data_IF_801899290457
#
_entry.id   IF_801899290457
#
_cell.length_a   1.000
_cell.length_b   1.000
_cell.length_c   1.000
_cell.angle_alpha   90.00
_cell.angle_beta   90.00
_cell.angle_gamma   90.00
#
_symmetry.space_group_name_H-M   'P 1'
#
loop_
_entity.id
_entity.type
_entity.pdbx_description
1 polymer ?
#
# COMPACT_ATOMS: atom_id res chain seq x y z
N UNK A 1 -19.63 3.95 18.55
CA UNK A 1 -20.01 3.24 17.03
C UNK A 1 -18.46 3.41 16.65
N UNK A 2 -18.08 2.29 16.54
CA UNK A 2 -17.21 1.87 16.42
C UNK A 2 -16.80 1.87 15.02
N UNK A 3 -15.21 2.47 14.81
CA UNK A 3 -14.66 2.48 13.48
C UNK A 3 -13.99 1.33 13.26
N UNK A 4 -14.37 0.92 11.95
CA UNK A 4 -13.60 -0.92 11.97
C UNK A 4 -12.54 -0.27 10.36
N UNK A 5 -11.13 0.26 10.98
CA UNK A 5 -10.12 -0.01 10.14
C UNK A 5 -9.18 -1.11 10.11
N UNK A 6 -8.30 -1.52 9.50
CA UNK A 6 -8.20 -2.80 8.55
C UNK A 6 -7.30 -3.35 9.74
N UNK A 7 -6.28 -3.08 10.44
CA UNK A 7 -5.95 -3.64 11.33
C UNK A 7 -7.26 -3.79 13.03
N UNK A 8 -7.59 -3.20 13.21
CA UNK A 8 -8.63 -3.78 14.39
C UNK A 8 -9.83 -4.68 13.79
N UNK A 9 -10.07 -4.80 12.51
CA UNK A 9 -10.75 -5.75 11.75
C UNK A 9 -10.20 -7.29 12.00
N UNK A 10 -8.61 -7.18 11.70
CA UNK A 10 -7.91 -8.36 11.60
C UNK A 10 -7.78 -9.22 13.30
N UNK A 11 -7.83 -7.40 14.20
CA UNK A 11 -8.12 -7.54 15.52
C UNK A 11 -8.87 -8.36 16.05
N UNK A 12 -9.95 -7.76 15.87
CA UNK A 12 -11.51 -8.34 15.99
C UNK A 12 -11.22 -10.05 16.07
N UNK A 13 -11.30 -9.78 15.00
CA UNK A 13 -11.15 -11.64 14.30
C UNK A 13 -10.18 -12.70 15.06
N UNK A 14 -9.33 -11.93 16.11
CA UNK A 14 -8.35 -12.23 17.21
C UNK A 14 -8.84 -13.31 18.34
N UNK A 15 -9.62 -12.19 18.98
CA UNK A 15 -10.04 -12.05 20.49
C UNK A 15 -11.48 -13.26 20.14
N UNK A 16 -12.12 -13.35 19.29
CA UNK A 16 -13.00 -14.09 18.46
C UNK A 16 -13.03 -15.45 18.56
N UNK A 17 -11.36 -15.81 18.33
CA UNK A 17 -10.64 -17.43 18.03
C UNK A 17 -11.30 -18.18 19.69
N UNK A 18 -11.56 -17.39 20.56
CA UNK A 18 -10.82 -18.01 22.10
C UNK A 18 -9.54 -18.28 22.29
N UNK A 19 -8.54 -17.33 21.67
CA UNK A 19 -7.13 -17.19 22.06
C UNK A 19 -7.79 -15.86 23.77
N UNK A 20 -6.32 -16.06 24.33
CA UNK A 20 -6.21 -15.05 25.64
C UNK A 20 -6.71 -13.82 25.21
N UNK A 21 -7.68 -13.02 26.03
CA UNK A 21 -7.71 -11.65 25.66
C UNK A 21 -6.61 -10.85 26.42
N UNK A 22 -5.87 -11.29 27.60
CA UNK A 22 -4.94 -10.81 27.91
C UNK A 22 -3.43 -10.88 27.47
N UNK A 23 -3.65 -11.83 26.33
CA UNK A 23 -2.24 -11.93 25.59
C UNK A 23 -2.51 -10.68 24.62
N UNK A 24 -3.62 -10.41 23.49
CA UNK A 24 -3.74 -9.20 23.08
C UNK A 24 -4.05 -8.01 23.79
N UNK A 25 -4.07 -7.80 24.93
CA UNK A 25 -4.73 -6.41 25.93
C UNK A 25 -4.40 -4.87 25.20
N UNK A 26 -2.85 -5.28 24.76
CA UNK A 26 -2.26 -3.96 24.39
C UNK A 26 -2.00 -4.10 22.82
N UNK A 27 -3.34 -4.65 22.06
CA UNK A 27 -3.49 -4.97 20.48
C UNK A 27 -2.44 -5.78 20.03
N UNK A 28 -2.59 -5.39 18.81
CA UNK A 28 -1.71 -6.01 17.76
C UNK A 28 -0.66 -5.67 16.65
N UNK A 29 0.67 -6.48 16.64
CA UNK A 29 1.67 -5.63 15.31
C UNK A 29 0.85 -6.96 13.99
N UNK A 30 1.28 -6.51 13.05
CA UNK A 30 0.88 -6.61 12.04
C UNK A 30 1.66 -6.37 10.53
N UNK A 31 2.40 -7.50 9.90
CA UNK A 31 3.14 -6.94 8.73
C UNK A 31 2.84 -7.66 7.67
N UNK A 32 2.93 -6.70 6.27
CA UNK A 32 2.44 -6.78 5.20
C UNK A 32 4.15 -7.35 4.72
N UNK A 33 4.21 -7.95 3.28
CA UNK A 33 5.18 -7.73 2.36
C UNK A 33 4.45 -6.79 1.23
N UNK A 34 5.05 -6.09 0.91
CA UNK A 34 4.82 -5.14 -0.13
C UNK A 34 6.19 -4.95 -1.33
N UNK A 35 5.37 -5.96 -2.65
CA UNK A 35 5.83 -5.44 -4.21
C UNK A 35 5.18 -4.57 -4.78
N UNK A 36 6.43 -3.62 -5.18
CA UNK A 36 6.10 -2.86 -6.43
C UNK A 36 7.28 -2.44 -7.63
N UNK A 37 6.25 -2.96 -8.72
CA UNK A 37 6.92 -3.33 -10.06
C UNK A 37 6.39 -2.30 -10.83
N UNK A 38 7.48 -1.50 -11.01
CA UNK A 38 6.87 -0.44 -12.48
C UNK A 38 8.08 -0.32 -13.72
N UNK A 39 7.62 0.19 -14.93
CA UNK A 39 8.35 -0.11 -16.25
C UNK A 39 7.69 1.54 -16.54
N UNK A 40 9.08 1.64 -17.47
CA UNK A 40 9.31 3.16 -18.09
C UNK A 40 9.75 2.59 -19.23
N UNK A 41 8.77 3.12 -19.94
CA UNK A 41 8.08 2.70 -21.78
C UNK A 41 8.42 4.24 -22.82
N UNK A 42 9.59 4.51 -22.85
CA UNK A 42 9.47 5.40 -24.15
C UNK A 42 8.81 6.08 -25.68
N UNK A 43 8.64 7.05 -26.04
CA UNK A 43 7.66 6.91 -26.94
C UNK A 43 7.96 6.83 -28.40
N UNK A 44 8.11 5.84 -29.34
CA UNK A 44 9.05 5.80 -30.54
C UNK A 44 9.03 7.03 -31.66
N UNK A 45 7.96 8.03 -31.06
CA UNK A 45 6.98 8.73 -32.27
C UNK A 45 8.29 9.29 -32.98
N UNK A 46 9.64 9.78 -32.11
CA UNK A 46 11.06 10.78 -32.43
C UNK A 46 11.93 9.83 -32.67
N UNK A 47 12.58 9.52 -33.99
CA UNK A 47 13.53 8.73 -34.12
C UNK A 47 14.70 8.80 -33.50
N UNK A 48 15.38 7.33 -32.89
CA UNK A 48 16.67 7.47 -31.64
C UNK A 48 16.13 8.00 -30.73
N UNK A 49 15.02 7.99 -29.78
CA UNK A 49 15.51 7.85 -28.16
C UNK A 49 17.18 7.56 -27.76
N UNK A 50 18.02 8.51 -27.27
CA UNK A 50 19.01 7.88 -26.64
C UNK A 50 18.51 7.33 -25.16
N UNK A 51 17.19 7.41 -24.68
CA UNK A 51 17.17 6.92 -23.60
C UNK A 51 16.68 5.73 -23.73
N UNK A 52 17.07 4.53 -22.77
CA UNK A 52 17.10 3.14 -22.60
C UNK A 52 15.43 3.10 -21.80
N UNK A 53 14.50 2.06 -22.22
CA UNK A 53 13.42 2.06 -21.41
C UNK A 53 13.90 0.81 -20.11
N UNK A 54 13.49 0.86 -19.33
CA UNK A 54 13.81 0.20 -17.86
C UNK A 54 12.33 -0.28 -16.82
N UNK A 55 13.11 -1.36 -16.34
CA UNK A 55 12.27 -1.66 -15.19
C UNK A 55 12.68 -1.49 -13.70
N UNK A 56 11.60 -1.60 -12.69
CA UNK A 56 12.07 -1.18 -11.30
C UNK A 56 11.47 -2.22 -10.59
N UNK A 57 12.06 -2.63 -9.44
CA UNK A 57 11.41 -3.71 -8.53
C UNK A 57 11.65 -3.32 -7.22
N UNK A 58 10.91 -3.20 -6.31
CA UNK A 58 10.61 -2.60 -4.78
C UNK A 58 10.49 -4.03 -4.05
N UNK A 59 11.15 -4.82 -3.22
CA UNK A 59 10.43 -5.29 -2.29
C UNK A 59 10.60 -5.19 -1.04
N UNK A 60 9.54 -4.75 -0.04
CA UNK A 60 10.26 -4.58 1.54
C UNK A 60 8.72 -4.87 2.53
N UNK A 61 8.96 -5.37 3.43
CA UNK A 61 8.19 -5.49 4.42
C UNK A 61 7.82 -4.07 5.12
N UNK A 62 6.22 -4.00 5.38
CA UNK A 62 5.78 -2.86 6.00
C UNK A 62 4.82 -3.62 7.53
N UNK A 63 5.97 -3.37 8.29
CA UNK A 63 5.23 -3.68 9.96
C UNK A 63 4.10 -2.58 10.55
N UNK A 64 2.97 -2.40 10.92
CA UNK A 64 2.13 -1.64 11.66
C UNK A 64 1.73 -2.52 12.74
N UNK A 65 1.62 -1.39 13.83
CA UNK A 65 0.73 -1.28 15.10
C UNK A 65 -0.41 -0.51 15.18
N UNK A 66 -1.18 -0.86 15.64
CA UNK A 66 -2.92 0.06 15.67
C UNK A 66 -2.87 0.33 16.86
N UNK A 67 -3.67 1.86 17.32
CA UNK A 67 -3.93 1.98 18.82
C UNK A 67 -5.52 2.85 17.85
N UNK A 68 -6.72 2.32 18.30
CA UNK A 68 -7.88 3.58 17.80
C UNK A 68 -7.92 3.60 16.12
N UNK A 69 -8.24 4.81 16.15
CA UNK A 69 -8.08 4.79 14.65
C UNK A 69 -6.87 5.27 13.78
N UNK A 70 -5.81 5.04 14.43
CA UNK A 70 -4.57 5.02 13.48
C UNK A 70 -3.47 3.71 13.51
N UNK A 71 -2.71 3.80 12.70
CA UNK A 71 -1.73 2.83 12.96
C UNK A 71 -0.56 3.33 12.33
N UNK A 72 0.79 3.09 13.36
CA UNK A 72 2.35 3.62 13.67
C UNK A 72 2.48 2.13 12.35
N UNK A 73 3.68 2.28 11.61
CA UNK A 73 3.95 1.64 10.30
C UNK A 73 5.72 1.92 10.25
N UNK A 74 5.98 1.03 10.14
CA UNK A 74 7.71 1.50 9.58
C UNK A 74 8.03 0.44 8.34
N UNK A 75 9.23 0.63 7.26
CA UNK A 75 9.34 -0.46 6.45
C UNK A 75 10.93 -0.81 6.56
N UNK A 76 10.69 -2.32 6.57
CA UNK A 76 11.98 -3.25 6.60
C UNK A 76 12.34 -4.09 5.83
N UNK A 77 13.57 -4.53 6.22
CA UNK A 77 13.88 -5.23 4.40
C UNK A 77 13.83 -5.04 3.45
N UNK A 78 14.07 -3.72 2.77
CA UNK A 78 13.87 -2.90 1.65
C UNK A 78 14.93 -3.44 0.81
N UNK A 79 14.60 -4.20 -0.62
CA UNK A 79 15.44 -4.36 -1.54
C UNK A 79 15.09 -3.44 -2.54
N UNK A 80 15.43 -3.10 -3.68
CA UNK A 80 15.50 -2.50 -4.65
C UNK A 80 16.62 -2.85 -5.92
N UNK A 81 15.75 -3.04 -6.49
CA UNK A 81 16.75 -3.17 -8.19
C UNK A 81 15.81 -2.23 -9.56
N UNK A 82 17.05 -1.82 -10.22
CA UNK A 82 16.72 -1.14 -11.54
C UNK A 82 17.44 -2.05 -12.24
N UNK A 83 16.55 -2.13 -13.52
CA UNK A 83 16.69 -2.77 -14.78
C UNK A 83 16.70 -1.87 -15.98
N UNK A 84 18.21 -1.68 -16.78
CA UNK A 84 17.58 -0.68 -17.87
C UNK A 84 17.65 -1.85 -19.04
N UNK A 85 17.00 -1.48 -20.56
CA UNK A 85 16.59 -2.24 -21.47
C UNK A 85 17.59 -1.92 -22.68
N UNK A 86 18.32 -2.71 -23.19
CA UNK A 86 18.88 -2.38 -24.48
C UNK A 86 18.12 -2.25 -26.09
N UNK A 87 18.73 -1.35 -26.27
CA UNK A 87 18.27 -1.07 -28.12
C UNK A 87 18.42 -2.14 -28.97
N UNK A 88 17.15 -3.12 -29.25
CA UNK A 88 17.19 -4.50 -29.50
C UNK A 88 16.92 -4.84 -31.61
N UNK A 89 18.12 -3.77 -31.88
CA UNK A 89 18.29 -4.57 -33.32
C UNK A 89 18.07 -5.85 -33.74
N UNK A 90 17.64 -6.63 -33.01
CA UNK A 90 17.68 -8.27 -33.30
C UNK A 90 16.26 -8.48 -32.80
N UNK A 91 15.17 -8.07 -32.45
CA UNK A 91 14.28 -8.23 -31.30
C UNK A 91 14.59 -9.29 -30.59
N UNK A 92 16.08 -9.13 -28.99
CA UNK A 92 15.59 -9.25 -27.97
C UNK A 92 16.11 -8.23 -27.19
N UNK A 93 15.54 -7.40 -26.53
CA UNK A 93 16.11 -6.38 -25.60
C UNK A 93 17.25 -7.50 -24.45
N UNK A 94 18.07 -6.60 -24.40
CA UNK A 94 19.57 -7.17 -23.64
C UNK A 94 19.26 -6.33 -22.61
N UNK A 95 19.88 -7.22 -21.44
CA UNK A 95 19.85 -5.50 -19.85
C UNK A 95 21.26 -5.39 -20.46
N UNK A 96 21.28 -3.99 -20.49
CA UNK A 96 22.37 -3.04 -20.35
C UNK A 96 23.05 -2.85 -19.15
N UNK A 97 22.53 -2.78 -17.78
CA UNK A 97 22.84 -2.46 -17.02
C UNK A 97 21.62 -2.99 -15.71
N UNK A 98 22.17 -3.26 -14.67
CA UNK A 98 21.27 -3.19 -13.39
C UNK A 98 21.91 -2.24 -11.85
N UNK A 99 21.20 -1.63 -11.74
CA UNK A 99 21.37 -0.47 -10.23
C UNK A 99 20.91 -0.76 -9.09
N UNK A 100 21.73 -0.95 -8.08
CA UNK A 100 21.13 -0.89 -6.57
C UNK A 100 20.50 0.46 -6.39
N UNK A 101 19.49 0.69 -5.74
CA UNK A 101 18.73 2.31 -5.51
C UNK A 101 19.19 2.37 -4.00
N UNK A 102 19.95 2.64 -3.91
CA UNK A 102 20.79 2.38 -2.04
C UNK A 102 19.54 4.17 -1.85
N UNK A 103 19.24 4.97 -2.31
CA UNK A 103 18.14 6.59 -1.92
C UNK A 103 16.97 5.85 -1.76
N UNK A 104 16.62 5.08 -2.91
CA UNK A 104 14.89 4.46 -2.49
C UNK A 104 14.94 3.48 -1.14
N UNK A 105 16.16 2.62 -1.00
CA UNK A 105 16.14 1.79 0.32
C UNK A 105 16.24 2.69 1.45
N UNK A 106 17.22 3.92 1.25
CA UNK A 106 17.00 4.54 2.81
C UNK A 106 15.92 5.56 2.99
N UNK A 107 15.45 5.94 2.03
CA UNK A 107 14.28 6.96 1.98
C UNK A 107 13.10 6.30 2.65
N UNK A 108 12.93 4.78 2.20
CA UNK A 108 11.79 4.15 3.08
C UNK A 108 12.25 3.82 4.46
N UNK A 109 13.66 3.41 4.40
CA UNK A 109 14.34 2.64 5.87
C UNK A 109 14.73 3.95 6.75
N UNK A 110 14.13 5.60 6.54
CA UNK A 110 14.97 6.82 7.31
C UNK A 110 13.85 7.21 8.30
N UNK A 111 12.43 6.77 8.16
CA UNK A 111 11.70 7.20 9.69
C UNK A 111 10.35 6.12 9.60
N UNK A 112 9.44 6.11 10.59
CA UNK A 112 8.20 5.77 10.73
C UNK A 112 7.19 6.54 10.27
N UNK A 113 5.97 5.96 9.64
CA UNK A 113 4.47 6.87 9.08
C UNK A 113 3.35 6.84 10.03
N UNK A 114 2.86 7.50 10.40
CA UNK A 114 1.61 7.49 10.51
C UNK A 114 0.34 7.60 10.13
N UNK A 115 -0.27 6.56 9.64
CA UNK A 115 -1.79 6.60 9.06
C UNK A 115 -2.87 6.91 10.20
N UNK A 116 -3.50 8.07 9.99
CA UNK A 116 -4.98 8.44 10.26
C UNK A 116 -5.76 7.72 9.54
N UNK A 117 -6.69 7.27 10.20
CA UNK A 117 -8.12 6.36 9.53
C UNK A 117 -9.33 7.47 9.87
N UNK A 118 -10.47 7.03 8.81
CA UNK A 118 -11.68 7.45 9.23
C UNK A 118 -12.85 5.95 8.97
N UNK A 119 -13.86 6.47 9.40
CA UNK A 119 -14.99 5.30 8.66
C UNK A 119 -15.19 4.91 7.26
N UNK A 120 -14.45 5.93 6.74
CA UNK A 120 -14.23 6.17 5.18
C UNK A 120 -13.25 5.61 4.78
N UNK A 121 -11.95 4.78 5.09
CA UNK A 121 -11.08 4.25 5.25
C UNK A 121 -9.95 5.48 5.29
N UNK A 122 -8.72 5.89 4.74
CA UNK A 122 -7.34 6.39 4.94
C UNK A 122 -7.66 7.74 4.99
N UNK A 123 -6.81 8.57 5.56
CA UNK A 123 -7.16 10.01 6.11
C UNK A 123 -6.03 11.25 5.67
N UNK A 124 -4.94 10.58 6.26
CA UNK A 124 -3.72 11.61 6.17
C UNK A 124 -2.34 10.06 6.59
N UNK A 125 -1.76 10.25 5.82
CA UNK A 125 -0.25 9.68 6.15
C UNK A 125 0.91 10.53 7.01
N UNK A 126 1.04 10.52 7.85
CA UNK A 126 2.18 11.31 8.38
C UNK A 126 3.84 10.43 8.27
N UNK A 127 3.92 11.44 8.08
CA UNK A 127 6.36 11.05 7.78
C UNK A 127 6.83 12.14 8.35
N UNK A 128 7.87 12.17 9.09
CA UNK A 128 8.56 13.03 9.82
C UNK A 128 8.77 14.09 9.04
N UNK A 129 9.12 15.35 9.84
CA UNK A 129 9.91 16.55 8.64
C UNK A 129 11.37 16.42 7.74
N UNK A 130 12.28 15.49 8.44
CA UNK A 130 13.38 15.17 7.71
C UNK A 130 13.38 14.11 6.67
N UNK A 131 12.02 13.42 6.31
CA UNK A 131 11.81 12.52 4.84
C UNK A 131 11.49 13.84 3.89
N UNK A 132 12.40 13.73 2.35
CA UNK A 132 12.03 14.63 1.83
C UNK A 132 10.82 14.70 0.97
N UNK A 133 10.05 15.69 0.61
CA UNK A 133 8.58 15.54 0.01
C UNK A 133 8.01 14.24 -0.55
N UNK A 134 8.91 14.28 -1.61
CA UNK A 134 9.00 13.18 -2.09
C UNK A 134 8.92 11.79 -1.42
N UNK A 135 10.29 11.72 -0.90
CA UNK A 135 10.06 10.67 -0.30
C UNK A 135 8.96 10.34 0.44
N UNK A 136 7.94 11.09 1.08
CA UNK A 136 6.93 11.04 2.07
C UNK A 136 5.82 10.10 1.36
N UNK A 137 5.89 11.14 0.04
CA UNK A 137 4.88 10.71 -1.60
C UNK A 137 5.11 8.99 -1.30
N UNK A 138 6.53 9.03 -1.70
CA UNK A 138 6.78 7.18 -1.85
C UNK A 138 5.95 6.33 -1.03
N UNK A 139 6.34 6.51 0.21
CA UNK A 139 6.02 5.93 1.64
C UNK A 139 4.34 5.91 1.30
N UNK A 140 3.87 6.92 1.38
CA UNK A 140 2.42 6.61 1.73
C UNK A 140 1.89 6.00 0.43
N UNK A 141 2.33 6.08 -1.01
CA UNK A 141 1.67 5.57 -2.27
C UNK A 141 2.24 4.08 -2.04
N UNK A 142 3.06 3.52 -0.96
CA UNK A 142 3.28 1.89 -0.57
C UNK A 142 1.92 1.69 0.35
N UNK A 143 1.55 2.69 0.89
CA UNK A 143 0.45 2.63 2.50
C UNK A 143 -1.05 2.62 1.75
N UNK A 144 -0.99 3.11 0.40
CA UNK A 144 -2.26 3.47 -0.17
C UNK A 144 -3.14 2.05 -0.58
N UNK A 145 -2.87 0.93 -0.95
CA UNK A 145 -3.14 -0.39 -1.05
C UNK A 145 -3.93 -0.78 -0.02
N UNK A 146 -3.66 -0.18 1.80
CA UNK A 146 -4.31 -0.46 2.99
C UNK A 146 -5.72 0.58 2.68
N UNK A 147 -6.15 1.22 1.99
CA UNK A 147 -7.16 2.21 1.63
C UNK A 147 -8.25 1.66 1.20
N UNK A 148 -9.19 0.84 1.97
CA UNK A 148 -10.56 0.68 1.44
C UNK A 148 -11.40 1.78 0.88
N UNK A 149 -11.25 2.57 1.50
CA UNK A 149 -12.02 4.07 0.79
C UNK A 149 -13.53 4.14 0.86
N UNK A 150 -14.19 3.03 1.67
CA UNK A 150 -15.77 2.43 2.01
C UNK A 150 -16.50 2.61 3.56
N UNK A 151 -17.23 2.91 3.57
CA UNK A 151 -17.92 2.62 4.83
C UNK A 151 -18.86 1.21 4.96
N UNK A 152 -18.76 0.67 5.49
CA UNK A 152 -19.67 -0.75 5.35
C UNK A 152 -20.87 -0.58 6.69
N UNK A 153 -20.85 0.22 7.40
CA UNK A 153 -22.09 0.13 8.29
C UNK A 153 -23.27 0.06 7.26
N UNK A 154 -23.70 0.31 6.19
CA UNK A 154 -24.79 0.11 5.68
C UNK A 154 -24.93 -1.08 5.14
N UNK A 155 -23.95 -1.56 3.80
CA UNK A 155 -24.29 -2.88 3.15
C UNK A 155 -22.74 -3.28 3.33
N UNK A 156 -22.70 -4.59 2.88
CA UNK A 156 -21.32 -5.67 2.86
C UNK A 156 -21.22 -5.94 1.30
N UNK A 157 -22.16 -5.81 0.50
CA UNK A 157 -22.11 -5.80 -1.21
C UNK A 157 -22.86 -4.78 -1.37
N UNK A 158 -22.52 -4.37 -3.31
CA UNK A 158 -22.86 -3.83 -3.98
C UNK A 158 -22.29 -2.59 -4.79
N UNK A 159 -22.28 -1.95 -5.58
CA UNK A 159 -21.60 -0.75 -6.47
C UNK A 159 -22.01 0.51 -5.40
N UNK A 160 -20.66 0.96 -5.26
CA UNK A 160 -20.90 1.96 -4.84
C UNK A 160 -19.92 3.11 -5.57
N UNK A 161 -20.64 4.62 -5.55
CA UNK A 161 -19.79 5.72 -6.03
C UNK A 161 -19.24 6.46 -4.83
N UNK A 162 -17.40 7.18 -5.03
CA UNK A 162 -17.69 8.41 -3.87
C UNK A 162 -16.73 9.02 -4.33
N UNK A 163 -16.50 10.45 -4.23
CA UNK A 163 -15.26 11.80 -4.32
C UNK A 163 -14.46 11.10 -3.52
N UNK A 164 -13.23 10.03 -3.90
CA UNK A 164 -12.17 10.34 -2.66
C UNK A 164 -10.93 11.33 -2.83
N UNK A 165 -10.73 12.15 -1.48
CA UNK A 165 -9.87 12.59 -1.20
C UNK A 165 -8.62 12.29 -1.52
N UNK A 166 -7.33 12.93 -2.71
CA UNK A 166 -6.26 12.94 -2.91
C UNK A 166 -5.90 14.05 -2.63
N UNK A 167 -4.31 14.11 -2.62
CA UNK A 167 -3.25 15.32 -1.72
C UNK A 167 -3.31 16.19 -2.80
N UNK A 168 -4.20 16.41 -3.52
CA UNK A 168 -4.51 17.87 -4.68
C UNK A 168 -5.79 18.05 -4.78
N UNK A 169 -6.67 17.07 -5.37
CA UNK A 169 -8.10 17.56 -5.53
C UNK A 169 -8.69 15.66 -5.11
N UNK A 170 -10.37 15.82 -5.49
CA UNK A 170 -11.45 15.19 -5.42
C UNK A 170 -11.35 13.98 -6.64
N UNK A 171 -10.92 13.04 -6.53
CA UNK A 171 -11.12 12.00 -7.49
C UNK A 171 -12.55 10.89 -7.80
N UNK A 172 -13.48 10.88 -8.63
CA UNK A 172 -14.43 9.94 -8.73
C UNK A 172 -13.66 8.61 -9.05
N UNK A 173 -13.87 7.82 -7.75
CA UNK A 173 -13.70 6.04 -7.44
C UNK A 173 -15.31 5.48 -7.28
N UNK A 174 -15.32 4.72 -8.47
CA UNK A 174 -16.06 3.15 -8.53
C UNK A 174 -15.64 2.08 -7.65
N UNK A 175 -16.64 1.52 -6.68
CA UNK A 175 -16.73 0.35 -6.35
C UNK A 175 -17.59 -0.53 -6.61
N UNK A 176 -17.00 -1.77 -6.99
CA UNK A 176 -18.25 -2.96 -7.22
C UNK A 176 -17.06 -3.99 -5.82
N UNK A 177 -18.54 -4.41 -4.88
CA UNK A 177 -18.06 -5.23 -3.50
C UNK A 177 -18.71 -6.17 -3.59
N UNK A 178 -18.41 -7.68 -4.18
CA UNK A 178 -18.74 -8.72 -4.07
C UNK A 178 -17.94 -9.73 -2.66
N UNK A 179 -19.22 -11.12 -2.55
CA UNK A 179 -18.38 -12.05 -1.87
C UNK A 179 -18.19 -13.25 -3.14
N UNK A 180 -17.06 -13.27 -2.54
CA UNK A 180 -16.37 -14.80 -3.65
C UNK A 180 -18.01 -15.84 -3.56
N UNK A 181 -17.72 -16.50 -4.72
CA UNK A 181 -18.69 -17.42 -4.73
C UNK A 181 -18.23 -18.53 -4.23
N UNK A 182 -17.05 -18.96 -4.34
CA UNK A 182 -16.06 -20.02 -3.93
C UNK A 182 -16.18 -19.54 -2.35
N UNK A 183 -16.02 -21.10 -1.59
CA UNK A 183 -14.91 -21.43 -0.28
C UNK A 183 -13.86 -21.60 -0.35
N UNK A 184 -12.56 -20.35 -0.93
CA UNK A 184 -11.84 -20.85 -1.86
C UNK A 184 -10.45 -21.07 -0.60
N UNK A 185 -9.48 -21.90 -1.50
CA UNK A 185 -8.97 -22.90 -1.09
C UNK A 185 -7.24 -22.50 -0.17
N UNK A 186 -8.70 -22.37 1.01
CA UNK A 186 -7.50 -22.02 1.66
C UNK A 186 -6.72 -23.84 2.09
N UNK A 187 -5.25 -23.14 2.35
CA UNK A 187 -4.59 -24.05 3.32
C UNK A 187 -5.21 -24.22 4.78
N UNK A 188 -5.54 -25.35 4.92
CA UNK A 188 -5.71 -25.68 6.19
C UNK A 188 -4.54 -25.48 7.91
N UNK A 189 -4.51 -23.86 8.23
CA UNK A 189 -4.63 -23.95 8.94
C UNK A 189 -5.96 -23.78 10.06
N UNK A 190 -5.76 -24.39 11.59
CA UNK A 190 -6.87 -25.09 12.51
C UNK A 190 -7.55 -23.94 12.13
N UNK A 191 -8.68 -24.55 12.31
CA UNK A 191 -10.22 -23.56 12.19
C UNK A 191 -10.86 -23.19 13.34
N UNK A 192 -10.59 -21.73 13.41
CA UNK A 192 -12.03 -21.03 14.73
C UNK A 192 -11.34 -19.74 14.70
N UNK A 193 -11.98 -19.03 13.62
CA UNK A 193 -12.03 -17.55 13.50
C UNK A 193 -13.09 -16.70 13.01
N UNK A 194 -13.48 -15.91 13.47
CA UNK A 194 -14.96 -15.28 13.24
C UNK A 194 -14.96 -13.51 14.15
N UNK A 195 -15.47 -12.75 14.14
CA UNK A 195 -16.54 -11.56 12.99
C UNK A 195 -16.73 -10.72 13.32
N UNK A 196 -16.20 -9.43 12.83
CA UNK A 196 -16.81 -8.23 12.60
C UNK A 196 -17.08 -7.42 11.05
N UNK A 197 -17.96 -8.12 10.28
CA UNK A 197 -19.20 -7.61 9.92
C UNK A 197 -20.21 -6.89 10.63
N UNK A 198 -20.98 -6.74 10.03
CA UNK A 198 -22.38 -6.60 11.34
C UNK A 198 -22.53 -8.18 12.23
N UNK A 199 -22.94 -8.05 13.18
CA UNK A 199 -23.03 -9.24 14.51
C UNK A 199 -23.98 -10.37 14.00
N UNK A 200 -24.79 -10.23 12.75
CA UNK A 200 -26.00 -10.89 12.39
C UNK A 200 -25.74 -11.31 10.92
N UNK A 201 -24.20 -11.49 10.47
CA UNK A 201 -23.96 -12.33 9.13
C UNK A 201 -22.61 -12.54 9.04
N UNK A 202 -22.56 -14.20 9.05
CA UNK A 202 -21.40 -14.65 8.44
C UNK A 202 -20.72 -14.43 7.46
N UNK A 203 -19.19 -14.01 7.72
CA UNK A 203 -18.33 -13.85 6.70
C UNK A 203 -17.81 -15.41 6.74
N UNK A 204 -18.33 -16.06 5.88
CA UNK A 204 -18.06 -17.56 5.93
C UNK A 204 -17.36 -17.38 4.11
N UNK A 205 -17.61 -16.11 3.52
CA UNK A 205 -16.57 -16.27 2.34
C UNK A 205 -15.76 -14.92 2.15
N UNK A 206 -14.68 -14.92 1.53
CA UNK A 206 -14.28 -13.59 1.15
C UNK A 206 -14.49 -12.49 1.18
N UNK A 207 -14.80 -11.41 1.20
CA UNK A 207 -15.15 -9.75 0.09
C UNK A 207 -13.81 -9.60 -0.53
N UNK A 208 -14.29 -9.59 -1.48
CA UNK A 208 -13.89 -8.95 -2.93
C UNK A 208 -14.01 -7.74 -3.28
N UNK A 209 -13.50 -6.87 -3.10
CA UNK A 209 -13.40 -4.95 -3.40
C UNK A 209 -12.63 -5.17 -5.11
N UNK A 210 -13.31 -4.47 -6.30
CA UNK A 210 -12.58 -3.84 -6.92
C UNK A 210 -13.16 -2.57 -7.18
N UNK A 211 -11.90 -1.53 -6.92
CA UNK A 211 -12.08 -0.41 -7.10
C UNK A 211 -11.67 0.18 -8.20
N UNK A 212 -11.89 1.46 -9.13
CA UNK A 212 -11.50 1.93 -10.41
C UNK A 212 -11.70 3.13 -9.97
N UNK A 213 -10.80 4.03 -10.68
CA UNK A 213 -10.73 5.95 -10.49
C UNK A 213 -10.87 6.22 -11.43
N UNK A 214 -11.65 6.44 -12.33
CA UNK A 214 -12.43 7.14 -14.01
C UNK A 214 -12.12 8.34 -13.93
N UNK A 215 -11.12 8.99 -15.16
CA UNK A 215 -10.84 10.25 -15.00
C UNK A 215 -10.92 10.96 -16.02
N UNK A 216 -12.30 10.46 -16.65
CA UNK A 216 -13.41 11.05 -17.32
C UNK A 216 -13.90 12.65 -17.29
N UNK A 217 -12.97 13.70 -17.63
CA UNK A 217 -13.72 14.96 -17.77
C UNK A 217 -13.15 15.93 -16.43
N UNK A 218 -14.09 16.94 -15.69
CA UNK A 218 -14.01 17.58 -14.75
C UNK A 218 -13.96 17.08 -13.26
N UNK A 219 -13.64 15.64 -13.01
CA UNK A 219 -13.98 14.03 -12.00
C UNK A 219 -12.48 14.11 -11.20
N UNK A 220 -11.26 14.76 -11.60
CA UNK A 220 -10.39 14.53 -10.88
C UNK A 220 -9.49 15.55 -11.13
N UNK A 221 -9.72 17.06 -10.17
CA UNK A 221 -8.56 17.66 -10.36
C UNK A 221 -6.94 18.14 -9.92
N UNK A 222 -5.87 18.13 -10.78
CA UNK A 222 -4.89 18.32 -10.68
C UNK A 222 -3.78 17.70 -10.56
N UNK A 223 -2.06 17.83 -10.54
CA UNK A 223 -1.36 17.46 -11.56
C UNK A 223 -0.48 16.42 -10.69
N UNK A 224 -0.25 16.75 -9.53
CA UNK A 224 0.71 15.60 -8.67
C UNK A 224 -0.11 14.56 -8.45
N UNK A 225 0.97 13.50 -8.53
CA UNK A 225 0.12 11.92 -8.62
C UNK A 225 0.95 10.93 -7.34
N UNK A 226 -0.03 10.94 -6.02
CA UNK A 226 0.45 10.10 -5.13
C UNK A 226 0.21 8.65 -5.14
N UNK A 227 -0.62 8.08 -6.07
CA UNK A 227 -0.22 6.75 -6.58
C UNK A 227 0.44 5.62 -7.13
N UNK A 228 1.91 6.45 -7.55
CA UNK A 228 2.51 5.71 -7.79
C UNK A 228 4.08 6.06 -7.64
N UNK A 229 4.70 5.03 -6.83
CA UNK A 229 5.72 4.95 -6.31
C UNK A 229 6.54 5.26 -6.81
N UNK A 230 6.62 4.65 -8.64
CA UNK A 230 7.76 4.72 -9.08
C UNK A 230 7.96 6.24 -10.04
N UNK A 231 7.07 6.84 -9.96
CA UNK A 231 6.47 8.24 -10.64
C UNK A 231 7.48 9.57 -9.48
N UNK A 232 6.88 9.35 -8.65
CA UNK A 232 7.80 10.26 -7.42
C UNK A 232 9.43 9.68 -7.51
N UNK A 233 9.87 8.41 -7.44
CA UNK A 233 11.13 8.23 -7.54
C UNK A 233 11.72 8.65 -8.57
N UNK A 234 11.06 8.25 -9.70
CA UNK A 234 11.71 9.22 -11.00
C UNK A 234 11.74 10.37 -11.02
N UNK A 235 10.85 11.70 -10.16
CA UNK A 235 10.89 12.59 -10.35
C UNK A 235 11.48 13.72 -9.10
N UNK A 236 12.12 13.13 -8.34
CA UNK A 236 13.27 13.16 -6.90
C UNK A 236 13.75 14.55 -7.65
N UNK A 237 14.09 14.65 -8.31
CA UNK A 237 15.07 16.32 -9.06
C UNK A 237 14.25 17.02 -9.67
N UNK A 238 13.00 17.08 -10.28
CA UNK A 238 12.24 17.94 -10.85
C UNK A 238 11.28 18.90 -10.33
N UNK A 239 11.24 20.51 -11.00
CA UNK A 239 10.29 21.02 -10.68
C UNK A 239 8.70 20.31 -11.08
N UNK A 240 7.98 21.01 -10.30
CA UNK A 240 6.26 20.80 -11.09
C UNK A 240 6.39 21.72 -12.34
N UNK A 241 7.48 22.41 -12.91
CA UNK A 241 6.99 23.13 -14.18
C UNK A 241 8.11 22.46 -15.12
N UNK A 242 8.89 21.19 -14.64
CA UNK A 242 9.73 20.39 -15.43
C UNK A 242 8.97 19.20 -16.28
N UNK A 243 7.99 18.94 -15.94
CA UNK A 243 7.09 17.57 -16.44
C UNK A 243 5.73 17.85 -16.38
N UNK A 244 5.12 18.07 -17.24
CA UNK A 244 3.43 17.63 -17.93
C UNK A 244 3.17 16.08 -17.46
N UNK A 245 2.67 16.30 -16.24
CA UNK A 245 2.38 14.76 -15.84
C UNK A 245 0.64 14.37 -15.95
N UNK A 246 0.44 12.82 -16.65
CA UNK A 246 -1.11 13.08 -16.84
C UNK A 246 -1.51 11.50 -16.56
N UNK A 247 -1.84 11.81 -15.46
CA UNK A 247 -2.67 10.25 -14.97
C UNK A 247 -3.53 9.77 -16.20
N UNK A 248 -3.34 7.66 -16.50
CA UNK A 248 -4.23 7.82 -17.10
C UNK A 248 -5.47 6.99 -17.06
N UNK A 249 -5.06 6.15 -15.40
CA UNK A 249 -5.92 5.02 -15.18
C UNK A 249 -5.20 4.11 -13.83
N UNK A 250 -5.96 4.14 -12.86
CA UNK A 250 -6.00 3.19 -11.51
C UNK A 250 -6.64 2.37 -11.17
N UNK A 251 -6.43 0.94 -11.07
CA UNK A 251 -7.44 0.02 -11.04
C UNK A 251 -6.79 -0.57 -9.31
N UNK A 252 -7.76 -1.29 -8.41
CA UNK A 252 -7.08 -1.46 -7.16
C UNK A 252 -8.23 -2.76 -6.81
N UNK A 253 -7.58 -3.97 -6.18
CA UNK A 253 -8.56 -5.35 -6.32
C UNK A 253 -7.85 -5.71 -4.61
N UNK A 254 -9.21 -5.35 -4.26
CA UNK A 254 -8.98 -5.90 -2.38
C UNK A 254 -9.40 -7.41 -2.00
N UNK A 255 -8.85 -7.95 -1.80
CA UNK A 255 -9.30 -9.40 -0.81
C UNK A 255 -9.13 -9.43 0.74
N UNK A 256 -10.54 -9.57 1.25
CA UNK A 256 -10.70 -9.31 2.74
C UNK A 256 -11.17 -10.85 3.48
N UNK A 257 -10.53 -11.17 4.64
CA UNK A 257 -11.67 -11.88 5.07
C UNK A 257 -10.20 -12.71 6.62
N UNK A 258 -11.17 -13.38 7.34
CA UNK A 258 -11.08 -13.14 8.93
C UNK A 258 -9.29 -13.44 9.09
N UNK A 259 -8.54 -14.29 8.38
CA UNK A 259 -7.33 -14.25 8.47
C UNK A 259 -6.33 -13.93 7.03
N UNK A 260 -6.82 -13.17 6.35
CA UNK A 260 -5.92 -13.31 5.22
C UNK A 260 -6.30 -11.51 4.61
N UNK A 261 -5.17 -10.38 4.17
CA UNK A 261 -5.76 -9.20 3.59
C UNK A 261 -5.05 -9.12 2.28
N UNK A 262 -5.15 -9.55 1.05
CA UNK A 262 -4.60 -9.02 -0.27
C UNK A 262 -4.81 -8.04 -0.89
N UNK A 263 -4.42 -6.96 -1.34
CA UNK A 263 -4.27 -5.27 -2.43
C UNK A 263 -3.48 -5.86 -2.81
N UNK A 264 -4.03 -5.76 -4.37
CA UNK A 264 -3.81 -5.32 -5.61
C UNK A 264 -3.63 -3.93 -6.19
N UNK A 265 -2.77 -3.02 -6.38
CA UNK A 265 -3.14 -1.81 -7.70
C UNK A 265 -2.54 -2.16 -8.78
N UNK A 266 -2.92 -1.28 -9.74
CA UNK A 266 -2.38 -0.73 -11.14
C UNK A 266 -2.15 0.82 -11.20
N UNK A 267 -1.49 1.31 -11.71
CA UNK A 267 -1.62 2.38 -12.04
C UNK A 267 -0.53 2.99 -13.27
N UNK A 268 -1.12 3.45 -13.89
CA UNK A 268 -0.59 4.13 -15.41
C UNK A 268 -0.56 5.35 -15.21
N UNK A 269 0.56 6.34 -15.52
CA UNK A 269 0.86 7.58 -15.96
C UNK A 269 1.36 8.19 -16.75
N UNK A 270 1.25 8.89 -18.03
CA UNK A 270 1.94 9.28 -19.47
C UNK A 270 2.55 10.75 -18.26
N UNK A 271 4.04 11.01 -19.05
CA UNK A 271 4.75 11.85 -18.73
C UNK A 271 5.41 12.42 -20.14
N UNK A 272 5.39 13.58 -19.92
CA UNK A 272 6.28 14.63 -21.14
C UNK A 272 7.32 15.64 -20.20
N UNK A 273 8.50 15.09 -20.25
CA UNK A 273 9.42 16.03 -19.89
C UNK A 273 10.25 17.14 -20.63
N UNK A 274 9.80 18.35 -20.29
CA UNK A 274 10.34 19.32 -20.73
C UNK A 274 11.83 20.03 -20.85
N UNK A 275 12.31 19.00 -20.19
CA UNK A 275 13.73 19.65 -19.91
C UNK A 275 14.66 18.73 -21.03
N UNK A 276 14.43 17.61 -21.26
CA UNK A 276 14.84 16.42 -22.61
C UNK A 276 13.93 16.74 -23.42
N UNK A 277 12.89 16.72 -23.70
CA UNK A 277 11.69 17.08 -24.55
C UNK A 277 11.17 15.43 -24.69
N UNK A 278 11.72 14.03 -24.02
CA UNK A 278 11.16 13.04 -23.00
C UNK A 278 9.46 12.85 -23.64
N UNK A 279 8.92 12.20 -23.87
CA UNK A 279 7.93 11.49 -23.70
C UNK A 279 7.57 9.57 -23.13
N UNK A 280 7.14 9.63 -22.36
CA UNK A 280 7.60 7.83 -21.71
C UNK A 280 5.73 7.56 -20.84
N UNK A 281 5.37 6.69 -20.93
CA UNK A 281 4.46 6.66 -19.73
C UNK A 281 5.42 5.32 -18.85
N UNK A 282 4.90 5.76 -17.27
CA UNK A 282 5.30 4.25 -16.37
C UNK A 282 3.82 3.41 -16.65
N UNK A 283 3.83 2.63 -16.22
CA UNK A 283 3.34 1.28 -15.39
C UNK A 283 3.68 1.16 -14.64
N UNK A 284 2.82 0.89 -13.54
CA UNK A 284 3.17 -0.07 -12.40
C UNK A 284 2.16 -0.60 -11.63
N UNK A 285 2.74 -1.82 -10.72
CA UNK A 285 1.18 -1.84 -10.44
C UNK A 285 2.34 -2.38 -8.69
N UNK A 286 1.24 -2.39 -8.08
CA UNK A 286 1.81 -2.82 -6.52
C UNK A 286 0.64 -3.70 -5.72
N UNK A 287 1.65 -4.87 -4.92
CA UNK A 287 0.95 -6.22 -4.75
C UNK A 287 0.98 -5.64 -2.67
N UNK A 288 0.21 -6.00 -1.96
CA UNK A 288 0.35 -5.93 -0.52
C UNK A 288 -0.47 -6.99 0.24
N UNK A 289 0.45 -7.63 0.66
CA UNK A 289 -0.15 -8.95 1.29
C UNK A 289 0.16 -9.58 2.95
N UNK A 290 -0.21 -9.71 3.37
CA UNK A 290 -0.55 -10.07 5.29
C UNK A 290 0.48 -11.38 4.72
N UNK A 291 1.47 -10.95 6.06
CA UNK A 291 2.33 -11.90 6.31
C UNK A 291 2.02 -12.51 7.66
N UNK A 292 2.20 -11.65 8.51
CA UNK A 292 2.00 -12.25 10.29
C UNK A 292 0.85 -11.13 11.11
N UNK A 293 0.64 -11.69 12.14
CA UNK A 293 -0.29 -10.66 13.33
C UNK A 293 -0.02 -11.20 14.28
N UNK A 294 1.10 -10.65 15.15
CA UNK A 294 1.24 -10.80 16.58
C UNK A 294 0.75 -9.94 17.49
N UNK A 295 1.11 -10.58 18.53
CA UNK A 295 0.33 -9.50 19.80
C UNK A 295 1.30 -8.77 19.98
N UNK A 296 1.18 -7.34 20.63
CA UNK A 296 1.74 -6.04 20.89
C UNK A 296 2.33 -6.78 22.38
N UNK A 297 3.67 -6.87 22.57
CA UNK A 297 4.48 -6.89 24.26
C UNK A 297 4.31 -6.26 25.18
N UNK A 298 4.18 -4.85 23.98
CA UNK A 298 4.07 -3.59 25.33
C UNK A 298 3.52 -2.58 24.38
N UNK A 299 2.88 -1.15 25.52
CA UNK A 299 2.54 -0.29 25.03
C UNK A 299 4.02 0.72 25.03
N UNK A 300 4.27 0.90 23.67
CA UNK A 300 4.93 2.39 23.31
C UNK A 300 4.65 3.96 23.01
N UNK A 301 4.28 4.46 24.43
CA UNK A 301 4.12 6.35 23.86
C UNK A 301 5.21 6.65 22.66
N UNK A 302 6.92 6.31 22.78
CA UNK A 302 7.15 7.54 21.57
C UNK A 302 8.10 6.46 21.00
N UNK A 303 8.81 6.75 19.84
CA UNK A 303 9.18 5.52 18.59
C UNK A 303 10.39 5.34 18.70
N UNK A 304 11.28 6.18 19.68
CA UNK A 304 12.88 5.99 19.32
C UNK A 304 13.34 4.71 19.60
N UNK A 305 13.59 3.80 18.75
CA UNK A 305 14.00 2.26 19.23
C UNK A 305 12.93 1.21 19.52
N UNK A 306 12.78 0.67 18.20
CA UNK A 306 11.56 -0.80 18.47
C UNK A 306 12.92 -1.54 18.32
N UNK A 307 13.38 -2.44 19.56
CA UNK A 307 13.96 -3.57 19.68
C UNK A 307 15.76 -3.11 20.35
N UNK A 308 16.07 -2.71 21.33
CA UNK A 308 16.66 -3.35 22.43
C UNK A 308 15.93 -3.80 23.40
N UNK A 309 15.69 -2.89 24.43
CA UNK A 309 15.30 -3.24 25.70
C UNK A 309 13.36 -3.78 26.08
N UNK A 310 13.12 -4.93 25.08
CA UNK A 310 12.00 -5.47 25.25
C UNK A 310 12.41 -7.01 25.97
N UNK A 311 13.49 -7.45 26.73
CA UNK A 311 13.70 -8.78 26.75
C UNK A 311 14.02 -8.72 28.23
N UNK A 312 13.60 -10.48 28.97
CA UNK A 312 14.80 -10.94 29.76
C UNK A 312 13.97 -10.70 31.23
N UNK A 313 13.40 -9.57 31.96
CA UNK A 313 13.33 -9.87 33.15
C UNK A 313 11.98 -9.79 33.73
N UNK A 314 10.34 -10.04 32.54
CA UNK A 314 9.42 -10.38 33.25
C UNK A 314 8.60 -11.56 32.72
N UNK A 315 9.27 -12.19 32.37
CA UNK A 315 9.16 -13.43 31.53
C UNK A 315 9.56 -14.62 33.04
N UNK A 316 10.12 -14.54 33.97
CA UNK A 316 10.46 -15.67 34.90
C UNK A 316 9.35 -15.94 35.45
N UNK A 317 8.33 -14.98 36.05
CA UNK A 317 7.54 -15.46 36.80
C UNK A 317 6.09 -16.23 36.79
N UNK A 318 6.16 -16.70 35.60
CA UNK A 318 4.86 -17.65 35.11
C UNK A 318 5.30 -19.12 34.96
N UNK A 319 6.54 -19.85 35.93
CA UNK A 319 6.55 -21.31 35.50
C UNK A 319 6.55 -21.85 36.48
N UNK A 320 6.11 -21.68 37.95
CA UNK A 320 5.46 -22.08 39.24
C UNK A 320 4.19 -22.65 39.33
#
# INVERSE_FOLDING_TARGET
>A
MMIITLLPFLLAARFDSGQDPEVWKRGAEVTYFIHNHATKIYSNDHGKSNHSDMSFDVQTMLTCQSIESKAYCFYHDTQVKSTYLGDSKRGRSEIKSAELDIWTKKTLQQDAITIDFTKNGMSTVWVGIEVEPIGRNMMGALAQPLDIGLDFSSALTGNFERKVNTSRGNCHSKFLVTRSPALSHQKKLPASLFLVARPDEDLIRPIEISRMMEMDGDKCDDRSFYYSFFMNRENRHTKDTDVDIKFNSFENFMTISNANFTSFSKVKVSINDHRDKSKYVIDESASLTLQKIEPMLCEKDKYNEFNRDCSSEEINNYAG
#
